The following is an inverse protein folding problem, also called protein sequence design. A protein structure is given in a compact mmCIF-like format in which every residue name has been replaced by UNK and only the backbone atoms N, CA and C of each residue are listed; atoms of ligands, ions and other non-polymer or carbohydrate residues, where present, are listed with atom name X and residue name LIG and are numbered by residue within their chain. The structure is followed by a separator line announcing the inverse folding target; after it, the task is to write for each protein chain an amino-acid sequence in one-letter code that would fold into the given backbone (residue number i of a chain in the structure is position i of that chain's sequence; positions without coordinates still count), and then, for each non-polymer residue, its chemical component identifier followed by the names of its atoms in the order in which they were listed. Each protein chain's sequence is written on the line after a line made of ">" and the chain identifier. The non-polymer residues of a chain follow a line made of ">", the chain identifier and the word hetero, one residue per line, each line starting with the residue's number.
data_IF_574622112838
#
_entry.id   IF_574622112838
#
_cell.length_a   1.000
_cell.length_b   1.000
_cell.length_c   1.000
_cell.angle_alpha   90.00
_cell.angle_beta   90.00
_cell.angle_gamma   90.00
#
_symmetry.space_group_name_H-M   'P 1'
#
loop_
_entity.id
_entity.type
_entity.pdbx_description
1 polymer ?
#
# COMPACT_ATOMS: atom_id res chain seq x y z
N UNK A 1 0.09 15.06 4.70
CA UNK A 1 0.34 13.85 5.70
C UNK A 1 0.76 13.51 4.57
N UNK A 2 2.62 12.50 4.78
CA UNK A 2 3.37 11.81 4.18
C UNK A 2 2.77 10.16 4.50
N UNK A 3 2.80 9.80 3.54
CA UNK A 3 2.59 7.82 3.26
C UNK A 3 3.87 7.51 3.82
N UNK A 4 4.04 6.68 4.91
CA UNK A 4 5.56 6.31 5.14
C UNK A 4 5.03 4.60 5.35
N UNK A 5 6.42 3.65 5.81
CA UNK A 5 6.53 2.59 5.80
C UNK A 5 5.08 1.41 6.87
N UNK A 6 4.92 2.33 8.25
CA UNK A 6 4.09 2.05 9.11
C UNK A 6 2.80 2.08 8.36
N UNK A 7 2.38 3.35 7.66
CA UNK A 7 1.01 3.30 7.42
C UNK A 7 0.24 2.09 6.53
N UNK A 8 -1.12 1.86 7.22
CA UNK A 8 -1.53 0.42 6.63
C UNK A 8 -1.97 0.49 4.81
N UNK A 9 -2.58 -0.54 4.64
CA UNK A 9 -2.97 -0.65 3.32
C UNK A 9 -4.84 0.13 3.06
N UNK A 10 -5.28 0.09 4.43
CA UNK A 10 -6.63 0.10 4.78
C UNK A 10 -6.81 1.52 5.60
N UNK A 11 -5.74 2.48 5.74
CA UNK A 11 -5.67 3.69 5.91
C UNK A 11 -5.19 4.58 4.46
N UNK A 12 -4.05 3.96 3.52
CA UNK A 12 -4.31 4.46 2.04
C UNK A 12 -5.42 4.68 1.57
N UNK A 13 -6.18 3.23 1.72
CA UNK A 13 -7.38 3.32 0.50
C UNK A 13 -8.55 4.24 1.64
N UNK A 14 -8.27 4.15 2.75
CA UNK A 14 -9.72 5.10 3.14
C UNK A 14 -9.18 6.73 3.01
N UNK A 15 -8.01 7.03 2.78
CA UNK A 15 -7.66 8.09 3.10
C UNK A 15 -7.15 9.08 1.85
N UNK A 16 -7.11 7.97 0.89
CA UNK A 16 -6.10 8.53 -0.71
C UNK A 16 -6.79 7.29 -1.56
N UNK A 17 -8.13 7.19 -1.71
CA UNK A 17 -8.98 6.62 -2.71
C UNK A 17 -8.65 6.30 -4.09
N UNK A 18 -8.11 7.52 -4.53
CA UNK A 18 -7.30 7.04 -5.57
C UNK A 18 -5.75 6.77 -5.65
N UNK A 19 -5.12 6.54 -4.17
CA UNK A 19 -3.63 5.75 -4.28
C UNK A 19 -4.28 4.11 -4.71
N UNK A 20 -5.42 3.83 -4.54
CA UNK A 20 -5.63 1.94 -4.63
C UNK A 20 -5.22 1.87 -6.08
N UNK A 21 -5.53 2.43 -6.83
CA UNK A 21 -4.13 2.00 -7.93
C UNK A 21 -3.36 1.57 -8.40
N UNK A 22 -2.38 3.32 -7.52
CA UNK A 22 -0.91 2.32 -7.14
C UNK A 22 -0.98 1.05 -6.68
N UNK A 23 -1.89 0.70 -5.81
CA UNK A 23 -1.26 -0.27 -4.88
C UNK A 23 -1.52 -1.91 -5.89
N UNK A 24 -2.74 -1.67 -6.61
CA UNK A 24 -3.10 -2.66 -7.72
C UNK A 24 -1.99 -2.28 -8.91
N UNK A 25 -1.24 -1.67 -8.91
CA UNK A 25 -0.13 -1.96 -10.45
C UNK A 25 1.00 -2.29 -9.74
N UNK A 26 1.13 -2.31 -8.19
CA UNK A 26 2.27 -3.25 -7.53
C UNK A 26 1.81 -4.60 -7.38
N UNK A 27 0.88 -5.18 -7.88
CA UNK A 27 -0.15 -6.73 -7.58
C UNK A 27 -0.76 -7.15 -6.82
N UNK A 28 -1.05 -5.85 -5.94
CA UNK A 28 -2.10 -5.94 -5.01
C UNK A 28 -3.41 -5.59 -5.15
N UNK A 29 -3.63 -6.84 -5.75
CA UNK A 29 -5.03 -6.79 -6.54
C UNK A 29 -6.00 -6.77 -5.62
N UNK A 30 -5.78 -7.74 -4.08
CA UNK A 30 -6.89 -7.88 -2.95
C UNK A 30 -7.09 -7.05 -2.11
N UNK A 31 -6.42 -5.77 -2.50
CA UNK A 31 -6.25 -4.32 -1.05
C UNK A 31 -7.76 -4.45 -0.49
N UNK A 32 -8.98 -4.72 -1.47
CA UNK A 32 -10.40 -4.80 -0.63
C UNK A 32 -10.58 -5.98 0.77
N UNK A 33 -9.54 -6.91 0.85
CA UNK A 33 -9.52 -8.57 1.86
C UNK A 33 -9.18 -7.65 3.15
N UNK A 34 -10.25 -8.00 4.13
CA UNK A 34 -9.74 -7.58 5.47
C UNK A 34 -8.16 -8.14 6.15
N UNK A 35 -7.84 -9.25 5.47
CA UNK A 35 -6.55 -9.92 5.62
C UNK A 35 -5.38 -8.51 5.54
N UNK A 36 -5.43 -7.69 3.66
CA UNK A 36 -4.53 -7.09 3.44
C UNK A 36 -5.05 -5.58 4.11
N UNK A 37 -6.30 -5.23 5.01
CA UNK A 37 -6.50 -3.60 4.70
C UNK A 37 -5.50 -3.68 6.57
N UNK A 38 -5.34 -4.35 7.28
CA UNK A 38 -4.23 -4.70 8.28
C UNK A 38 -2.91 -4.70 8.47
N UNK A 39 -2.68 -5.07 6.84
CA UNK A 39 -1.27 -5.33 6.84
C UNK A 39 -0.32 -3.32 6.45
N UNK A 40 0.82 -3.32 6.85
CA UNK A 40 1.93 -2.12 6.96
C UNK A 40 2.19 -2.24 5.25
N UNK A 41 2.58 -0.92 4.71
CA UNK A 41 3.31 -0.82 3.53
C UNK A 41 4.40 -1.61 3.48
N UNK A 42 5.54 -1.83 4.52
CA UNK A 42 6.21 -2.47 5.01
C UNK A 42 6.38 -4.21 4.80
N UNK A 43 5.25 -4.55 5.39
CA UNK A 43 5.17 -5.73 5.68
C UNK A 43 4.49 -6.35 4.25
N UNK A 44 3.41 -5.59 3.55
CA UNK A 44 3.08 -5.86 1.96
C UNK A 44 4.36 -6.06 0.87
N UNK A 45 4.80 -5.02 1.60
CA UNK A 45 6.82 -5.21 0.50
C UNK A 45 7.17 -6.60 0.65
N UNK A 46 7.45 -6.50 1.46
CA UNK A 46 8.13 -7.83 2.20
C UNK A 46 7.05 -9.29 1.70
N UNK A 47 5.82 -9.22 2.01
CA UNK A 47 4.84 -10.48 1.86
C UNK A 47 4.96 -10.97 -0.15
N UNK A 48 4.93 -9.51 -0.72
CA UNK A 48 4.82 -9.35 -2.33
C UNK A 48 6.08 -9.42 -2.95
N UNK A 49 7.34 -9.39 -2.42
CA UNK A 49 8.41 -9.39 -2.96
C UNK A 49 8.20 -7.72 -3.43
N UNK A 50 8.04 -6.57 -2.88
CA UNK A 50 7.97 -5.10 -3.74
C UNK A 50 9.08 -4.53 -3.21
N UNK A 51 9.72 -3.82 -4.04
CA UNK A 51 10.90 -2.67 -3.17
C UNK A 51 10.63 -1.60 -2.32
N UNK A 52 10.17 -1.43 -1.33
CA UNK A 52 9.47 -0.44 -0.59
C UNK A 52 9.61 0.85 -0.89
N UNK A 53 10.74 1.01 -1.39
CA UNK A 53 11.21 2.48 -1.44
C UNK A 53 10.41 2.96 -2.44
N UNK A 54 10.47 2.08 -3.58
CA UNK A 54 9.86 2.22 -5.26
C UNK A 54 8.29 2.85 -4.81
N UNK A 55 7.53 1.53 -3.79
CA UNK A 55 6.49 1.69 -3.64
C UNK A 55 5.99 2.85 -2.96
N UNK A 56 6.71 3.61 -2.22
CA UNK A 56 6.60 4.83 -1.02
C UNK A 56 6.81 5.67 -1.84
N UNK A 57 7.65 5.75 -2.76
CA UNK A 57 7.86 6.82 -3.80
C UNK A 57 6.67 6.89 -4.89
N UNK A 58 5.76 5.96 -5.40
CA UNK A 58 4.61 5.93 -6.07
C UNK A 58 3.46 6.33 -5.35
N UNK A 59 3.53 6.25 -4.06
CA UNK A 59 1.98 6.82 -3.54
C UNK A 59 2.39 8.49 -2.77
N UNK A 60 3.30 8.78 -2.94
CA UNK A 60 3.42 9.96 -2.41
C UNK A 60 3.39 10.82 -3.48
N UNK A 61 3.67 10.32 -4.94
CA UNK A 61 3.33 11.22 -5.86
C UNK A 61 1.95 11.53 -5.86
#
# INVERSE_FOLDING_TARGET
>A
MEINKDTTIGEVVRTYPEKAQVLMSFGMGCIGCPSSQGETLEQAAVVHALDLDDLLAALNK
#
